data_IF_608198667178
#
_entry.id   IF_608198667178
#
_cell.length_a   1.000
_cell.length_b   1.000
_cell.length_c   1.000
_cell.angle_alpha   90.00
_cell.angle_beta   90.00
_cell.angle_gamma   90.00
#
_symmetry.space_group_name_H-M   'P 1'
#
loop_
_entity.id
_entity.type
_entity.pdbx_description
1 polymer ?
#
# COMPACT_ATOMS: atom_id res chain seq x y z
N UNK A 1 11.76 7.88 5.53
CA UNK A 1 10.40 6.92 5.12
C UNK A 1 9.97 8.45 4.02
N UNK A 2 10.40 8.01 2.79
CA UNK A 2 9.91 8.97 1.46
C UNK A 2 8.52 9.20 1.10
N UNK A 3 8.02 7.96 1.10
CA UNK A 3 6.27 7.72 0.79
C UNK A 3 5.44 7.40 2.02
N UNK A 4 4.43 7.56 2.10
CA UNK A 4 3.23 6.98 2.60
C UNK A 4 1.72 6.67 1.85
N UNK A 5 1.45 5.57 1.14
CA UNK A 5 0.42 4.91 0.53
C UNK A 5 -0.42 4.94 1.68
N UNK A 6 -1.42 5.98 1.36
CA UNK A 6 -2.97 6.07 1.99
C UNK A 6 -4.20 5.29 1.36
N UNK A 7 -4.71 4.48 1.73
CA UNK A 7 -5.88 3.84 0.97
C UNK A 7 -7.23 4.20 2.23
N UNK A 8 -8.35 5.75 1.56
CA UNK A 8 -8.88 6.13 2.93
C UNK A 8 -10.34 5.48 2.80
N UNK A 9 -10.72 4.71 1.51
CA UNK A 9 -11.71 4.02 1.83
C UNK A 9 -11.38 2.71 0.44
N UNK A 10 -12.20 1.62 0.96
CA UNK A 10 -12.55 0.79 0.11
C UNK A 10 -13.66 0.85 -0.80
N UNK A 11 -14.62 2.13 -0.93
CA UNK A 11 -15.75 2.04 -1.59
C UNK A 11 -15.33 2.43 -3.15
N UNK A 12 -15.89 1.48 -3.86
CA UNK A 12 -15.54 2.01 -5.22
C UNK A 12 -16.59 2.19 -6.30
N UNK A 13 -17.50 2.87 -7.13
CA UNK A 13 -17.91 2.50 -8.52
C UNK A 13 -17.85 1.11 -8.71
N UNK A 14 -16.69 0.40 -8.81
CA UNK A 14 -16.66 -0.82 -9.63
C UNK A 14 -16.39 -1.66 -8.73
N UNK A 15 -16.10 -3.12 -9.21
CA UNK A 15 -15.97 -4.05 -9.07
C UNK A 15 -15.41 -5.08 -9.68
N UNK A 16 -13.68 -4.07 -9.79
CA UNK A 16 -13.11 -5.05 -10.67
C UNK A 16 -12.85 -6.64 -10.61
N UNK A 17 -12.31 -7.35 -11.24
CA UNK A 17 -11.82 -8.70 -11.01
C UNK A 17 -10.66 -8.97 -10.54
N UNK A 18 -9.90 -8.36 -10.82
CA UNK A 18 -8.25 -8.55 -10.00
C UNK A 18 -7.72 -7.47 -8.97
N UNK A 19 -8.63 -6.73 -8.76
CA UNK A 19 -9.08 -6.03 -7.21
C UNK A 19 -8.30 -6.81 -6.32
N UNK A 20 -7.02 -6.12 -5.96
CA UNK A 20 -6.19 -7.07 -4.37
C UNK A 20 -6.56 -6.73 -3.38
N UNK A 21 -7.44 -5.55 -3.25
CA UNK A 21 -8.12 -5.24 -1.73
C UNK A 21 -9.40 -5.20 -1.40
N UNK A 22 -10.03 -5.81 -2.52
CA UNK A 22 -11.72 -5.96 -2.65
C UNK A 22 -12.77 -5.02 -2.44
N UNK A 23 -12.11 -4.14 -3.31
CA UNK A 23 -12.67 -2.59 -3.06
C UNK A 23 -14.26 -3.12 -4.24
N UNK A 24 -15.08 -2.32 -3.51
CA UNK A 24 -16.82 -2.84 -4.07
C UNK A 24 -17.63 -1.76 -3.53
N UNK A 25 -19.08 -1.70 -4.38
CA UNK A 25 -19.72 -0.23 -4.19
C UNK A 25 -20.28 -0.75 -2.70
N UNK A 26 -20.20 -0.07 -1.91
CA UNK A 26 -21.25 0.01 -0.37
C UNK A 26 -19.46 -0.35 1.06
N UNK A 27 -18.31 -0.87 0.25
CA UNK A 27 -17.57 -1.12 1.08
C UNK A 27 -16.90 0.00 2.12
N UNK A 28 -16.40 -0.37 3.50
CA UNK A 28 -15.78 0.60 4.19
C UNK A 28 -15.11 1.72 3.88
N UNK A 29 -15.23 2.83 4.58
CA UNK A 29 -14.23 3.78 4.36
C UNK A 29 -13.61 4.32 5.69
N UNK A 30 -12.77 5.26 6.03
CA UNK A 30 -12.20 5.95 7.15
C UNK A 30 -13.48 6.58 7.54
N UNK A 31 -13.85 6.71 9.18
CA UNK A 31 -14.81 7.48 9.34
C UNK A 31 -13.98 9.23 9.37
N UNK A 32 -14.86 10.05 8.93
CA UNK A 32 -14.23 11.68 8.94
C UNK A 32 -13.70 11.84 10.30
N UNK A 33 -14.25 11.22 11.19
CA UNK A 33 -13.91 12.08 12.72
C UNK A 33 -12.68 11.67 12.74
N UNK A 34 -11.99 10.50 12.34
CA UNK A 34 -10.97 9.80 12.45
C UNK A 34 -9.68 10.43 11.39
N UNK A 35 -10.57 11.28 10.37
CA UNK A 35 -8.60 11.54 9.65
C UNK A 35 -7.63 12.47 10.48
N UNK A 36 -8.47 13.48 11.12
CA UNK A 36 -7.61 14.23 12.20
C UNK A 36 -6.64 13.85 12.88
N UNK A 37 -7.33 12.18 13.84
CA UNK A 37 -6.07 11.46 14.36
C UNK A 37 -5.15 11.26 13.65
N UNK A 38 -5.85 10.27 12.55
CA UNK A 38 -4.72 9.02 11.65
C UNK A 38 -3.56 10.61 11.15
N UNK A 39 -3.87 11.80 10.12
CA UNK A 39 -2.92 12.61 10.00
C UNK A 39 -2.30 13.30 10.84
N UNK A 40 -2.64 13.55 12.02
CA UNK A 40 -1.65 13.59 13.61
C UNK A 40 -0.75 12.52 14.02
N UNK A 41 -0.90 11.38 13.25
CA UNK A 41 -0.13 9.86 13.92
C UNK A 41 0.84 9.51 12.69
N UNK A 42 0.77 9.98 11.95
CA UNK A 42 1.06 9.82 10.62
C UNK A 42 2.68 10.97 11.14
N UNK A 43 4.40 10.41 10.41
CA UNK A 43 5.68 11.32 10.59
C UNK A 43 4.88 12.51 11.06
N UNK A 44 5.95 13.03 12.44
CA UNK A 44 6.28 14.56 11.68
C UNK A 44 6.75 15.25 10.80
N UNK A 45 6.23 16.44 10.51
CA UNK A 45 7.82 17.04 9.53
C UNK A 45 8.09 16.95 10.32
N UNK A 46 9.40 16.73 8.86
CA UNK A 46 10.96 16.85 9.32
C UNK A 46 11.74 15.76 9.94
N UNK A 47 10.65 15.08 10.36
CA UNK A 47 11.68 13.84 11.66
C UNK A 47 11.93 12.54 10.39
N UNK A 48 11.08 12.56 9.16
CA UNK A 48 11.50 11.56 8.11
C UNK A 48 11.60 12.43 6.98
N UNK A 49 12.42 12.04 5.34
CA UNK A 49 12.45 12.88 4.42
C UNK A 49 11.11 12.02 3.69
N UNK A 50 9.80 13.06 4.14
CA UNK A 50 8.07 11.93 3.25
C UNK A 50 8.58 13.21 2.33
N UNK A 51 8.77 12.95 0.86
CA UNK A 51 8.47 13.11 -0.04
C UNK A 51 7.02 13.41 -0.62
N UNK A 52 6.05 12.42 -0.42
CA UNK A 52 4.80 12.47 -1.06
C UNK A 52 3.83 11.39 0.32
N UNK A 53 2.53 11.71 -0.28
CA UNK A 53 1.55 11.30 0.49
C UNK A 53 0.57 10.75 -1.38
N UNK A 54 0.75 9.09 -1.20
CA UNK A 54 -0.20 8.73 -2.28
C UNK A 54 -1.38 8.16 -1.35
N UNK A 55 -2.75 9.50 -1.73
CA UNK A 55 -4.27 9.02 -0.86
C UNK A 55 -4.96 8.32 -2.44
N UNK A 56 -5.27 7.11 -2.16
CA UNK A 56 -5.87 6.05 -3.07
C UNK A 56 -6.87 5.28 -2.09
N UNK A 57 -7.80 4.33 -2.87
CA UNK A 57 -8.80 3.70 -2.19
C UNK A 57 -9.30 2.57 -3.06
N UNK A 58 -10.34 2.34 -3.06
CA UNK A 58 -11.12 2.03 -4.10
C UNK A 58 -11.48 2.42 -5.27
N UNK A 59 -12.19 3.79 -5.11
CA UNK A 59 -12.16 4.92 -5.93
C UNK A 59 -12.58 5.72 -4.86
N UNK A 60 -11.35 7.20 -5.21
CA UNK A 60 -11.65 7.96 -3.94
C UNK A 60 -12.04 9.28 -4.10
N UNK A 61 -13.28 9.36 -5.14
CA UNK A 61 -13.94 10.19 -6.20
C UNK A 61 -15.25 10.20 -5.64
N UNK A 62 -15.75 8.49 -5.20
CA UNK A 62 -16.55 8.28 -4.91
C UNK A 62 -17.31 8.67 -3.55
N UNK A 63 -16.24 9.38 -2.51
CA UNK A 63 -16.76 9.82 -2.10
C UNK A 63 -15.65 11.03 -1.86
N UNK A 64 -16.03 12.33 -2.13
CA UNK A 64 -15.32 14.06 -2.17
C UNK A 64 -15.42 14.09 -0.86
N UNK A 65 -16.23 13.92 -0.24
CA UNK A 65 -15.71 15.07 1.85
C UNK A 65 -14.88 13.88 2.35
N UNK A 66 -14.60 12.91 1.95
CA UNK A 66 -13.68 12.10 2.64
C UNK A 66 -12.67 12.51 2.44
N UNK A 67 -12.24 12.29 0.92
CA UNK A 67 -11.16 12.93 -0.15
C UNK A 67 -11.04 14.24 0.59
N UNK A 68 -11.36 15.11 0.34
CA UNK A 68 -10.89 17.10 0.53
C UNK A 68 -10.53 16.62 1.87
N UNK A 69 -11.54 16.23 2.94
CA UNK A 69 -11.01 16.53 4.17
C UNK A 69 -9.73 16.46 4.69
N UNK A 70 -9.32 15.22 4.33
CA UNK A 70 -7.87 14.24 4.24
C UNK A 70 -6.62 14.92 3.55
N UNK A 71 -7.47 15.31 2.10
CA UNK A 71 -6.13 16.74 1.64
C UNK A 71 -6.02 17.78 2.31
N UNK A 72 -7.15 18.48 2.79
CA UNK A 72 -7.08 19.87 3.93
C UNK A 72 -6.16 19.47 5.23
N UNK A 73 -6.33 17.86 5.88
CA UNK A 73 -5.47 17.89 7.03
C UNK A 73 -4.33 17.76 6.53
N UNK A 74 -4.06 17.09 5.69
CA UNK A 74 -2.48 16.63 5.45
C UNK A 74 -1.91 18.02 4.84
N UNK A 75 -2.80 18.48 4.02
CA UNK A 75 -1.95 20.11 3.75
C UNK A 75 -1.70 20.92 4.66
N UNK A 76 -2.62 21.01 5.80
CA UNK A 76 -2.38 22.06 6.79
C UNK A 76 -1.35 21.89 7.88
N UNK A 77 -0.74 20.06 7.82
CA UNK A 77 0.10 19.55 8.95
C UNK A 77 1.33 19.45 7.92
N UNK A 78 1.71 19.10 6.19
CA UNK A 78 3.02 19.01 5.42
C UNK A 78 3.35 20.29 4.87
N UNK A 79 1.65 21.04 4.57
CA UNK A 79 2.26 22.04 3.31
C UNK A 79 2.68 21.97 2.18
N UNK A 80 3.44 22.50 1.63
CA UNK A 80 4.32 21.95 0.13
C UNK A 80 5.65 21.59 0.40
N UNK A 81 5.80 20.73 1.33
CA UNK A 81 7.16 20.30 1.90
C UNK A 81 7.01 18.91 1.32
N UNK A 82 5.99 18.19 1.80
CA UNK A 82 5.18 17.03 1.10
C UNK A 82 4.43 17.05 -0.01
N UNK A 83 4.42 16.27 -1.03
CA UNK A 83 3.76 16.14 -2.14
C UNK A 83 2.26 15.43 -2.15
N UNK A 84 1.57 15.80 -2.33
CA UNK A 84 0.08 15.12 -2.07
C UNK A 84 -0.25 15.02 -3.55
N UNK A 85 -0.54 13.31 -4.02
CA UNK A 85 -0.92 12.22 -5.04
C UNK A 85 -1.94 11.90 -4.70
N UNK A 86 -2.95 11.73 -6.32
CA UNK A 86 -4.03 10.98 -5.64
C UNK A 86 -4.21 9.78 -6.80
N UNK A 87 -4.47 8.59 -6.75
CA UNK A 87 -5.22 7.84 -7.09
C UNK A 87 -5.86 7.31 -7.85
N UNK A 88 -6.82 7.19 -8.63
CA UNK A 88 -8.20 6.93 -9.43
C UNK A 88 -8.13 6.42 -10.61
N UNK A 89 -9.64 5.78 -10.67
CA UNK A 89 -9.61 5.03 -11.91
C UNK A 89 -10.23 5.68 -12.42
N UNK A 90 -10.30 7.04 -12.86
CA UNK A 90 -10.29 8.11 -13.75
C UNK A 90 -12.00 8.57 -13.95
N UNK A 91 -12.93 7.29 -13.57
CA UNK A 91 -14.17 7.48 -14.33
C UNK A 91 -15.22 8.63 -13.95
N UNK A 92 -14.80 9.15 -12.47
CA UNK A 92 -15.68 10.17 -11.84
C UNK A 92 -14.70 11.54 -12.07
N UNK A 93 -13.76 11.93 -12.84
CA UNK A 93 -12.38 12.67 -12.97
C UNK A 93 -13.16 13.47 -14.04
N UNK A 94 -13.75 14.48 -13.48
CA UNK A 94 -14.09 15.46 -14.36
C UNK A 94 -13.57 17.29 -14.66
N UNK A 95 -13.68 18.26 -15.19
CA UNK A 95 -12.74 19.06 -15.15
C UNK A 95 -13.23 20.22 -13.97
N UNK A 96 -14.51 20.20 -13.11
CA UNK A 96 -14.93 20.90 -11.84
C UNK A 96 -13.94 19.67 -10.62
N UNK A 97 -13.61 18.47 -10.80
CA UNK A 97 -13.10 17.53 -10.04
C UNK A 97 -11.82 17.77 -9.55
N UNK A 98 -11.15 17.74 -11.19
CA UNK A 98 -9.58 18.05 -11.11
C UNK A 98 -9.57 19.45 -10.33
N UNK A 99 -10.11 20.49 -10.91
CA UNK A 99 -9.61 21.77 -10.33
C UNK A 99 -9.82 21.64 -9.32
N UNK A 100 -10.60 21.73 -8.31
CA UNK A 100 -11.16 20.67 -6.84
C UNK A 100 -9.59 20.27 -6.44
N UNK A 101 -9.37 19.52 -7.18
CA UNK A 101 -8.28 18.91 -6.50
C UNK A 101 -6.80 19.28 -5.98
N UNK A 102 -6.08 20.08 -7.44
CA UNK A 102 -5.63 20.77 -7.74
C UNK A 102 -5.62 21.88 -6.84
N UNK A 103 -6.90 22.80 -6.39
CA UNK A 103 -6.53 23.78 -5.60
C UNK A 103 -6.85 23.04 -4.12
N UNK A 104 -6.99 22.09 -3.77
CA UNK A 104 -6.21 21.51 -2.21
C UNK A 104 -4.68 20.74 -2.72
N UNK A 105 -3.72 21.41 -3.12
CA UNK A 105 -2.65 21.34 -3.39
C UNK A 105 -2.32 19.64 -3.66
N UNK A 106 -3.01 18.72 -4.28
CA UNK A 106 -2.34 18.12 -5.16
C UNK A 106 -1.70 17.87 -6.49
N UNK A 107 -0.52 17.51 -6.57
CA UNK A 107 0.54 17.69 -7.27
C UNK A 107 0.69 16.62 -8.50
N UNK A 108 0.26 15.75 -8.32
CA UNK A 108 -0.06 14.59 -9.12
C UNK A 108 -1.18 13.52 -9.07
N UNK A 109 -1.91 13.44 -10.27
CA UNK A 109 -3.20 12.53 -10.70
C UNK A 109 -2.37 11.01 -11.16
N UNK A 110 -2.73 10.05 -10.61
CA UNK A 110 -2.59 8.70 -11.20
C UNK A 110 -3.77 7.96 -11.44
N UNK A 111 -3.92 7.32 -12.79
CA UNK A 111 -4.98 6.82 -13.13
C UNK A 111 -4.62 5.59 -13.75
N UNK A 112 -5.24 4.51 -12.31
CA UNK A 112 -4.77 3.38 -12.46
C UNK A 112 -5.55 2.03 -13.13
N UNK A 113 -5.95 2.17 -13.65
CA UNK A 113 -7.50 1.92 -14.74
C UNK A 113 -7.15 1.76 -15.82
N UNK A 114 -6.40 1.54 -16.98
CA UNK A 114 -5.91 1.60 -18.38
C UNK A 114 -5.98 -0.12 -18.74
N UNK A 115 -6.47 -0.45 -18.22
CA UNK A 115 -6.36 -2.09 -18.87
C UNK A 115 -7.84 -3.12 -18.96
N UNK A 116 -7.41 -4.54 -19.57
CA UNK A 116 -8.72 -5.00 -19.78
C UNK A 116 -9.66 -5.49 -18.44
N UNK A 117 -9.38 -5.12 -17.09
CA UNK A 117 -10.54 -5.54 -16.51
C UNK A 117 -10.85 -4.38 -15.78
N UNK A 118 -10.84 -3.10 -16.15
CA UNK A 118 -12.05 -1.82 -16.02
C UNK A 118 -12.78 -1.86 -17.48
N UNK A 119 -13.91 -2.09 -17.33
CA UNK A 119 -15.58 -1.54 -18.15
C UNK A 119 -15.36 -0.11 -18.93
N UNK A 120 -14.32 0.68 -17.86
CA UNK A 120 -14.47 2.29 -18.63
C UNK A 120 -12.85 2.36 -19.16
N UNK A 121 -11.99 1.67 -19.44
CA UNK A 121 -10.51 1.65 -19.78
C UNK A 121 -10.86 1.78 -21.02
N UNK A 122 -11.16 2.97 -21.94
CA UNK A 122 -11.34 3.25 -23.23
C UNK A 122 -10.45 3.98 -23.86
N UNK A 123 -9.98 3.84 -25.46
CA UNK A 123 -8.95 4.58 -25.93
C UNK A 123 -9.87 6.51 -25.75
N UNK A 124 -11.39 6.58 -26.09
CA UNK A 124 -11.66 7.65 -25.57
C UNK A 124 -11.62 8.49 -24.28
N UNK A 125 -11.55 7.27 -23.69
CA UNK A 125 -11.67 7.90 -22.15
C UNK A 125 -10.21 8.18 -21.65
N UNK A 126 -9.69 7.46 -22.08
CA UNK A 126 -7.61 7.97 -21.96
C UNK A 126 -7.33 9.23 -22.85
N UNK A 127 -7.69 9.56 -24.06
CA UNK A 127 -7.75 10.75 -24.67
C UNK A 127 -8.25 11.71 -24.02
N UNK A 128 -10.13 11.25 -23.45
CA UNK A 128 -10.46 12.50 -22.74
C UNK A 128 -9.21 13.27 -21.53
N UNK A 129 -8.89 12.37 -21.05
CA UNK A 129 -8.06 12.45 -19.40
C UNK A 129 -6.95 13.14 -20.00
N UNK A 130 -6.19 12.89 -20.32
CA UNK A 130 -5.01 13.49 -21.04
C UNK A 130 -5.33 15.28 -22.01
N UNK A 131 -6.47 14.81 -22.75
CA UNK A 131 -6.42 16.19 -22.95
C UNK A 131 -6.83 17.16 -21.58
N UNK A 132 -7.72 16.82 -20.79
CA UNK A 132 -8.19 17.58 -19.59
C UNK A 132 -6.75 17.69 -18.81
N UNK A 133 -6.14 16.95 -18.85
CA UNK A 133 -4.34 16.90 -18.01
C UNK A 133 -3.78 18.38 -18.67
N UNK A 134 -3.45 17.73 -19.48
CA UNK A 134 -2.82 19.14 -20.34
C UNK A 134 -3.94 20.55 -20.34
N UNK A 135 -4.87 20.82 -20.44
CA UNK A 135 -5.07 21.84 -20.35
C UNK A 135 -5.09 22.59 -18.80
N UNK A 136 -4.69 21.93 -17.67
CA UNK A 136 -4.58 22.20 -16.53
C UNK A 136 -3.21 22.35 -16.33
N UNK A 137 -2.41 22.32 -17.28
CA UNK A 137 -0.96 22.61 -17.13
C UNK A 137 -0.18 20.76 -16.21
N UNK A 138 -1.19 19.52 -16.11
CA UNK A 138 0.01 18.67 -16.10
C UNK A 138 1.05 17.98 -17.00
N UNK A 139 2.25 17.61 -16.41
CA UNK A 139 2.49 17.38 -17.63
C UNK A 139 2.45 15.74 -17.39
N UNK A 140 2.57 14.65 -18.51
CA UNK A 140 2.88 13.30 -18.66
C UNK A 140 3.94 13.10 -17.39
N UNK A 141 4.03 11.99 -16.63
CA UNK A 141 4.67 11.27 -15.91
C UNK A 141 5.12 9.64 -16.54
N UNK A 142 4.19 8.96 -17.21
CA UNK A 142 4.00 8.00 -17.40
C UNK A 142 5.40 7.03 -18.11
N UNK A 143 5.94 7.86 -18.64
CA UNK A 143 7.24 7.37 -19.10
C UNK A 143 9.03 7.40 -18.63
N UNK A 144 8.14 8.18 -17.16
CA UNK A 144 9.13 7.93 -16.24
C UNK A 144 8.82 6.63 -14.86
N UNK A 145 8.16 5.79 -15.46
CA UNK A 145 7.72 4.85 -13.99
C UNK A 145 9.39 4.26 -13.81
N UNK A 146 8.83 4.39 -12.21
CA UNK A 146 10.21 3.92 -11.21
C UNK A 146 11.20 4.93 -11.35
N UNK A 147 10.92 6.10 -12.02
CA UNK A 147 11.60 7.02 -11.42
C UNK A 147 10.87 8.25 -10.89
N UNK A 148 10.46 7.60 -9.29
CA UNK A 148 9.22 8.66 -8.42
C UNK A 148 9.97 9.84 -8.58
N UNK A 149 9.01 11.16 -8.54
CA UNK A 149 10.09 12.41 -8.18
C UNK A 149 10.26 12.28 -7.09
N UNK A 150 11.47 12.07 -6.81
CA UNK A 150 12.28 11.90 -5.13
C UNK A 150 12.58 13.03 -4.42
N UNK A 151 11.79 14.20 -4.71
CA UNK A 151 11.57 15.22 -4.30
C UNK A 151 10.96 16.29 -4.47
N UNK A 152 10.56 16.89 -3.41
CA UNK A 152 8.77 17.65 -3.61
C UNK A 152 9.60 19.12 -4.98
N UNK A 153 8.49 19.11 -6.02
CA UNK A 153 8.31 20.10 -7.35
C UNK A 153 7.52 20.58 -7.17
N UNK A 154 7.50 21.74 -7.56
CA UNK A 154 5.81 22.19 -8.03
C UNK A 154 5.60 22.21 -9.43
N UNK A 155 5.92 21.05 -9.74
CA UNK A 155 5.15 20.50 -11.43
C UNK A 155 4.31 19.61 -10.87
N UNK A 156 2.94 19.95 -11.52
CA UNK A 156 1.76 18.91 -11.75
C UNK A 156 2.52 18.32 -12.53
N UNK A 157 1.85 16.81 -12.02
CA UNK A 157 2.10 15.32 -13.14
C UNK A 157 0.78 14.71 -13.09
N UNK A 158 0.82 13.60 -14.24
CA UNK A 158 -0.56 12.77 -14.24
C UNK A 158 0.76 11.73 -15.03
N UNK A 159 0.07 10.34 -14.44
CA UNK A 159 0.22 9.00 -15.33
C UNK A 159 -0.59 8.12 -15.27
N UNK A 160 -0.51 7.43 -16.35
CA UNK A 160 -1.55 6.06 -16.21
C UNK A 160 -0.94 4.94 -16.00
N UNK A 161 -1.90 4.31 -15.50
CA UNK A 161 -1.17 2.45 -14.84
C UNK A 161 -2.09 1.80 -15.42
N UNK A 162 -1.94 0.65 -15.72
CA UNK A 162 -2.57 -0.71 -16.03
C UNK A 162 -1.71 -1.98 -16.40
N UNK A 163 -2.70 -3.06 -16.43
CA UNK A 163 -2.27 -4.59 -16.22
C UNK A 163 -1.81 -4.87 -17.74
N UNK A 164 -1.71 -4.15 -18.96
CA UNK A 164 -0.85 -3.88 -20.05
C UNK A 164 -0.02 -3.73 -20.62
N UNK A 165 0.96 -4.14 -21.17
CA UNK A 165 2.82 -4.14 -21.64
C UNK A 165 2.98 -2.32 -21.63
N UNK A 166 1.95 -1.72 -22.04
CA UNK A 166 2.22 -0.25 -22.33
C UNK A 166 2.47 0.27 -21.25
N UNK A 167 1.32 0.00 -20.24
CA UNK A 167 1.41 1.06 -18.61
C UNK A 167 1.35 -0.13 -17.94
N UNK A 168 2.79 -1.03 -17.88
CA UNK A 168 2.75 -2.06 -17.00
C UNK A 168 3.06 -1.83 -15.14
N UNK A 169 2.39 -1.93 -14.67
CA UNK A 169 2.16 -1.79 -13.51
C UNK A 169 2.56 -3.40 -12.31
N UNK A 170 3.62 -4.68 -12.99
CA UNK A 170 4.29 -5.57 -12.84
C UNK A 170 2.62 -6.73 -12.21
N UNK A 171 3.46 -7.79 -11.76
CA UNK A 171 2.04 -9.23 -11.67
C UNK A 171 0.74 -8.85 -10.94
N UNK A 172 0.19 -8.69 -11.30
CA UNK A 172 -1.25 -8.73 -10.22
C UNK A 172 -0.11 -9.95 -8.67
N UNK A 173 -0.89 -8.46 -7.53
CA UNK A 173 -0.22 -9.43 -6.16
C UNK A 173 -1.49 -10.77 -5.69
N UNK A 174 -1.00 -11.48 -5.13
CA UNK A 174 -1.94 -12.50 -4.87
C UNK A 174 -2.73 -12.27 -3.92
N UNK A 175 -3.70 -11.49 -3.99
CA UNK A 175 -4.76 -11.12 -2.78
C UNK A 175 -6.14 -10.71 -3.80
N UNK A 176 -6.94 -10.46 -2.60
CA UNK A 176 -8.14 -10.17 -3.05
C UNK A 176 -8.75 -10.95 -4.05
N UNK A 177 -9.72 -10.28 -4.92
CA UNK A 177 -10.34 -10.85 -5.94
C UNK A 177 -9.27 -11.03 -7.23
N UNK A 178 -8.11 -11.02 -7.20
CA UNK A 178 -7.12 -11.22 -7.82
C UNK A 178 -7.05 -12.57 -7.67
N UNK A 179 -6.45 -13.13 -6.39
CA UNK A 179 -6.16 -14.08 -5.99
C UNK A 179 -7.49 -15.38 -6.03
N UNK A 180 -8.96 -15.01 -5.50
CA UNK A 180 -9.89 -15.62 -5.66
C UNK A 180 -10.29 -16.01 -7.19
N UNK A 181 -10.19 -15.24 -7.88
CA UNK A 181 -10.32 -15.55 -9.04
C UNK A 181 -9.45 -16.27 -10.45
N UNK A 182 -8.01 -16.51 -9.04
CA UNK A 182 -6.79 -17.26 -10.00
C UNK A 182 -6.53 -16.23 -11.13
N UNK A 183 -6.85 -15.18 -11.23
CA UNK A 183 -5.90 -13.72 -12.09
C UNK A 183 -4.36 -13.90 -11.82
N UNK A 184 -4.25 -13.84 -10.78
CA UNK A 184 -2.56 -13.42 -9.96
C UNK A 184 -1.46 -14.38 -10.71
N UNK A 185 -1.14 -14.31 -11.88
CA UNK A 185 0.21 -14.64 -12.10
C UNK A 185 1.69 -15.22 -11.63
N UNK A 186 1.36 -14.61 -10.24
CA UNK A 186 2.82 -14.45 -9.36
C UNK A 186 2.50 -15.73 -8.68
N UNK A 187 4.38 -15.80 -9.09
CA UNK A 187 5.51 -17.20 -8.92
C UNK A 187 6.19 -16.95 -7.85
N UNK A 188 6.82 -18.21 -7.30
CA UNK A 188 8.22 -17.52 -6.54
C UNK A 188 9.02 -16.73 -7.22
N UNK A 189 8.77 -17.13 -7.93
CA UNK A 189 9.98 -15.69 -8.95
C UNK A 189 9.78 -14.16 -8.64
N UNK A 190 8.01 -14.06 -8.36
CA UNK A 190 7.98 -12.55 -8.66
C UNK A 190 8.32 -12.31 -6.76
N UNK A 191 9.48 -11.67 -6.28
CA UNK A 191 9.22 -10.81 -5.00
C UNK A 191 9.23 -9.62 -5.20
N UNK A 192 7.90 -9.80 -4.75
CA UNK A 192 6.92 -8.87 -4.05
C UNK A 192 7.76 -7.64 -3.35
N UNK A 193 8.86 -8.12 -1.91
CA UNK A 193 9.50 -7.96 -0.84
C UNK A 193 10.50 -7.08 -0.81
N UNK A 194 10.61 -7.19 -1.90
CA UNK A 194 12.01 -6.31 -2.50
C UNK A 194 11.86 -5.47 -3.71
N UNK A 195 10.50 -5.55 -4.06
CA UNK A 195 10.52 -3.95 -4.47
C UNK A 195 9.76 -2.87 -4.13
N UNK A 196 9.81 -1.77 -4.82
CA UNK A 196 8.78 -0.58 -4.46
C UNK A 196 7.49 -0.94 -4.11
N UNK A 197 7.21 -0.46 -3.06
CA UNK A 197 5.95 -0.66 -2.06
C UNK A 197 6.10 -2.05 -1.60
N UNK A 198 6.81 -2.31 -1.23
CA UNK A 198 7.28 -4.00 -0.38
C UNK A 198 7.85 -3.84 0.83
N UNK A 199 7.99 -4.78 1.53
CA UNK A 199 8.72 -4.46 2.91
C UNK A 199 9.74 -4.43 3.04
N UNK A 200 10.70 -4.98 1.95
CA UNK A 200 12.42 -4.59 1.82
C UNK A 200 12.40 -2.82 2.38
N UNK A 201 12.95 -2.77 3.45
CA UNK A 201 13.71 -0.64 4.33
C UNK A 201 12.41 -0.74 5.00
N UNK A 202 11.11 -1.15 4.64
CA UNK A 202 10.14 -0.45 5.76
C UNK A 202 10.46 -0.15 7.11
N UNK A 203 11.54 -0.70 7.69
CA UNK A 203 11.86 -0.31 9.23
C UNK A 203 12.92 0.71 8.76
N UNK A 204 13.26 1.11 7.84
CA UNK A 204 14.62 2.35 7.55
C UNK A 204 14.48 3.53 7.19
N UNK A 205 13.27 3.86 7.87
CA UNK A 205 12.65 5.29 7.64
C UNK A 205 13.11 6.46 7.97
N UNK A 206 14.17 6.50 8.59
CA UNK A 206 15.19 8.02 8.26
C UNK A 206 15.98 7.87 7.21
N UNK A 207 15.50 6.75 6.31
CA UNK A 207 16.33 7.02 4.74
C UNK A 207 15.05 7.05 3.82
N UNK A 208 15.84 7.37 2.75
CA UNK A 208 14.65 7.15 1.23
C UNK A 208 14.91 5.84 0.93
N UNK A 209 13.60 5.36 -0.31
CA UNK A 209 12.77 4.23 -0.74
C UNK A 209 12.37 3.57 0.19
N UNK A 210 11.60 3.86 1.46
CA UNK A 210 11.23 3.66 2.08
C UNK A 210 9.04 4.55 1.69
N UNK A 211 8.43 3.10 1.97
CA UNK A 211 7.15 2.97 2.10
C UNK A 211 6.29 2.53 3.07
N UNK A 212 5.48 3.32 3.71
CA UNK A 212 4.44 2.30 4.49
C UNK A 212 2.90 2.49 3.62
N UNK A 213 2.50 1.31 3.49
CA UNK A 213 0.84 1.68 3.38
C UNK A 213 -0.43 1.52 4.72
N UNK A 214 -0.95 2.09 4.41
CA UNK A 214 -2.14 2.51 5.40
C UNK A 214 -3.44 2.11 4.67
N UNK A 215 -4.37 1.45 4.87
CA UNK A 215 -5.29 0.77 4.79
C UNK A 215 -6.64 1.10 5.68
N UNK A 216 -7.37 2.57 5.69
CA UNK A 216 -8.15 3.00 6.30
C UNK A 216 -7.46 3.93 7.65
N UNK A 217 -6.89 2.96 8.45
CA UNK A 217 -6.58 3.57 9.96
C UNK A 217 -5.12 2.13 10.34
N UNK A 218 -5.09 1.31 9.44
CA UNK A 218 -4.63 0.13 9.61
C UNK A 218 -3.21 0.31 9.01
N UNK A 219 -1.90 0.01 9.49
CA UNK A 219 -0.77 0.28 9.00
C UNK A 219 -0.06 -1.16 8.61
N UNK A 220 0.53 -1.08 7.70
CA UNK A 220 1.14 -2.26 6.86
C UNK A 220 2.39 -2.14 6.89
N UNK A 221 3.12 -2.73 6.82
CA UNK A 221 4.48 -2.72 6.26
C UNK A 221 4.84 -2.80 4.74
N UNK A 222 3.64 -3.36 3.51
CA UNK A 222 4.22 -2.97 2.29
C UNK A 222 2.48 -3.16 2.01
N UNK A 223 2.45 -2.64 0.45
CA UNK A 223 1.24 -2.54 -0.73
C UNK A 223 0.39 -3.76 -0.57
N UNK A 224 0.82 -4.66 -0.62
CA UNK A 224 0.15 -5.99 -0.77
C UNK A 224 -0.41 -6.47 0.78
N UNK A 225 0.30 -6.04 1.34
CA UNK A 225 -0.40 -6.00 2.99
C UNK A 225 -0.19 -7.48 3.31
N UNK A 226 0.39 -7.54 4.72
CA UNK A 226 0.11 -9.09 5.62
C UNK A 226 -0.92 -9.01 5.78
N UNK A 227 -1.39 -10.23 6.61
CA UNK A 227 -2.52 -10.90 7.06
C UNK A 227 -3.54 -9.98 7.96
N UNK A 228 -2.27 -9.09 8.93
CA UNK A 228 -3.06 -8.27 9.85
C UNK A 228 -1.73 -7.27 10.04
N UNK A 229 -2.40 -5.85 10.33
CA UNK A 229 -1.89 -4.91 10.56
C UNK A 229 -0.84 -5.07 11.35
N UNK A 230 0.12 -3.71 11.50
CA UNK A 230 1.78 -3.72 12.52
C UNK A 230 0.88 -2.52 13.34
N UNK A 231 0.04 -2.02 13.60
CA UNK A 231 -0.47 -1.21 14.02
C UNK A 231 -2.25 -0.18 13.30
N UNK A 232 -2.75 0.86 14.14
CA UNK A 232 -3.50 1.31 14.18
C UNK A 232 -3.23 3.01 14.18
N UNK A 233 -3.24 4.07 13.19
CA UNK A 233 -3.08 5.07 13.27
C UNK A 233 -4.32 5.99 14.32
N UNK A 234 -4.97 5.76 14.50
CA UNK A 234 -6.07 6.13 15.61
C UNK A 234 -5.32 5.64 17.27
N UNK A 235 -4.51 4.92 17.52
CA UNK A 235 -4.09 4.51 18.70
C UNK A 235 -3.01 5.52 18.88
N UNK A 236 -1.83 5.13 17.99
CA UNK A 236 -0.68 5.16 18.09
C UNK A 236 0.28 5.71 16.91
N UNK A 237 1.24 6.87 16.45
CA UNK A 237 2.38 7.07 15.95
C UNK A 237 2.52 6.01 14.82
N UNK A 238 2.75 6.23 14.11
CA UNK A 238 3.42 5.17 13.19
C UNK A 238 4.50 5.35 13.45
N UNK A 239 5.92 5.90 13.73
CA UNK A 239 7.28 5.94 13.89
C UNK A 239 7.21 5.16 15.09
N UNK A 240 6.10 4.83 16.48
CA UNK A 240 6.40 4.48 17.39
C UNK A 240 6.21 2.47 17.09
N UNK A 241 5.12 2.26 16.25
CA UNK A 241 4.52 1.71 15.57
C UNK A 241 5.82 0.48 14.63
N UNK A 242 6.47 1.48 14.00
CA UNK A 242 8.18 0.75 13.55
C UNK A 242 9.09 0.69 14.22
N UNK A 243 9.52 1.39 15.29
CA UNK A 243 10.10 0.98 16.66
C UNK A 243 10.66 -0.09 17.32
N UNK A 244 9.03 -0.72 17.46
CA UNK A 244 8.48 -1.73 18.00
C UNK A 244 8.57 -2.77 17.16
N UNK A 245 8.59 -2.58 16.27
CA UNK A 245 8.72 -3.77 14.58
C UNK A 245 10.35 -4.05 14.90
N UNK A 246 10.79 -2.71 14.46
CA UNK A 246 12.49 -3.15 14.62
C UNK A 246 13.16 -4.14 15.24
N UNK A 247 12.45 -3.80 16.63
CA UNK A 247 13.26 -5.12 17.55
C UNK A 247 13.43 -6.48 17.64
N UNK A 248 12.00 -6.72 16.40
CA UNK A 248 11.79 -8.05 16.29
C UNK A 248 12.20 -8.75 15.49
N UNK A 249 12.59 -9.81 15.39
CA UNK A 249 13.32 -10.81 14.19
C UNK A 249 12.69 -10.87 13.24
N UNK A 250 11.23 -11.26 13.38
CA UNK A 250 10.42 -11.67 12.34
C UNK A 250 10.09 -10.16 11.24
N UNK A 251 10.10 -8.97 11.73
CA UNK A 251 10.00 -7.82 11.38
C UNK A 251 11.17 -7.44 10.29
N UNK A 252 12.74 -7.54 11.06
CA UNK A 252 13.32 -7.43 10.60
C UNK A 252 13.56 -8.28 9.14
N UNK A 253 13.84 -9.52 9.12
CA UNK A 253 13.50 -10.43 7.77
C UNK A 253 12.78 -9.99 6.96
N UNK A 254 11.36 -9.34 6.78
CA UNK A 254 10.77 -8.34 6.63
C UNK A 254 11.51 -7.41 5.83
N UNK A 255 11.94 -6.10 6.86
CA UNK A 255 12.53 -5.60 6.29
C UNK A 255 13.77 -5.63 5.54
N UNK A 256 14.80 -6.83 5.26
CA UNK A 256 15.60 -7.14 4.63
C UNK A 256 14.87 -7.70 3.28
N UNK A 257 13.83 -7.87 2.43
CA UNK A 257 12.96 -8.46 1.38
C UNK A 257 13.25 -10.17 1.88
N UNK A 258 13.21 -10.67 2.96
CA UNK A 258 13.50 -11.97 2.83
C UNK A 258 12.49 -12.64 4.12
N UNK A 259 11.33 -12.88 3.46
CA UNK A 259 10.14 -12.97 4.19
C UNK A 259 10.19 -14.68 4.73
N UNK A 260 10.82 -15.55 3.40
CA UNK A 260 11.77 -17.13 3.81
C UNK A 260 12.52 -17.25 5.09
N UNK A 261 12.95 -16.71 5.72
CA UNK A 261 13.87 -16.31 7.34
C UNK A 261 12.64 -16.03 8.29
N UNK A 262 11.75 -15.46 8.40
CA UNK A 262 10.47 -15.17 9.95
C UNK A 262 10.58 -16.50 10.11
N UNK A 263 10.57 -17.79 9.80
CA UNK A 263 10.71 -18.96 10.52
C UNK A 263 11.79 -18.99 11.17
N UNK A 264 13.03 -18.37 10.92
CA UNK A 264 14.03 -18.76 12.45
C UNK A 264 13.56 -18.68 13.49
N UNK A 265 13.31 -17.00 13.66
CA UNK A 265 12.50 -16.96 15.13
C UNK A 265 11.89 -18.16 16.36
N UNK A 266 11.01 -19.01 15.12
CA UNK A 266 10.27 -20.17 15.62
C UNK A 266 11.40 -21.36 15.70
N UNK A 267 12.45 -21.45 15.38
CA UNK A 267 13.34 -22.46 14.75
C UNK A 267 13.47 -22.95 13.71
N UNK A 268 12.35 -22.67 12.29
CA UNK A 268 12.07 -23.22 11.51
C UNK A 268 13.45 -22.98 10.57
N UNK A 269 13.92 -23.34 9.87
CA UNK A 269 15.53 -22.93 8.92
C UNK A 269 14.43 -22.26 7.85
N UNK A 270 15.33 -21.28 7.11
CA UNK A 270 15.02 -20.43 6.08
C UNK A 270 14.38 -21.24 4.83
N UNK A 271 15.58 -22.51 4.39
CA UNK A 271 14.86 -23.60 3.33
C UNK A 271 13.83 -24.29 3.84
N UNK A 272 13.12 -24.48 4.56
CA UNK A 272 11.84 -24.50 5.07
C UNK A 272 10.97 -23.63 4.68
N UNK A 273 10.86 -22.03 4.99
CA UNK A 273 10.53 -20.92 4.29
C UNK A 273 9.96 -20.91 2.70
N UNK A 274 11.79 -21.51 1.89
CA UNK A 274 11.46 -20.96 0.61
C UNK A 274 10.85 -22.17 0.09
N UNK A 275 10.67 -23.11 0.46
CA UNK A 275 10.11 -24.29 0.54
C UNK A 275 8.53 -24.38 0.27
N UNK A 276 7.95 -23.76 1.41
CA UNK A 276 6.80 -23.05 1.84
C UNK A 276 6.53 -21.84 1.00
N UNK A 277 7.06 -21.21 0.46
CA UNK A 277 6.55 -20.45 -0.51
C UNK A 277 6.46 -20.79 -2.22
N UNK A 278 7.28 -21.66 -2.23
CA UNK A 278 7.08 -22.40 -3.73
C UNK A 278 6.57 -23.29 -3.82
N UNK A 279 5.47 -24.10 -2.37
CA UNK A 279 4.71 -25.09 -2.46
C UNK A 279 3.02 -24.25 -2.57
N UNK A 280 3.64 -23.18 -2.29
CA UNK A 280 2.23 -21.80 -2.30
C UNK A 280 1.99 -21.30 -3.06
N UNK A 281 3.14 -21.48 -4.07
CA UNK A 281 3.07 -20.31 -5.35
C UNK A 281 3.73 -18.47 -5.18
N UNK A 282 3.70 -18.30 -3.97
CA UNK A 282 4.59 -17.21 -4.12
C UNK A 282 4.76 -16.60 -2.10
N UNK A 283 6.05 -16.16 -2.36
CA UNK A 283 6.21 -15.52 -0.54
C UNK A 283 5.45 -14.45 -0.12
N UNK A 284 4.07 -13.84 -0.20
CA UNK A 284 3.32 -13.31 0.36
C UNK A 284 2.25 -14.40 0.39
N UNK A 285 2.00 -15.73 0.23
CA UNK A 285 1.22 -16.27 0.98
C UNK A 285 1.56 -17.31 1.72
N UNK A 286 2.95 -17.53 1.53
CA UNK A 286 4.07 -17.84 2.66
C UNK A 286 3.76 -17.04 4.11
N UNK A 287 4.14 -15.50 3.30
CA UNK A 287 4.20 -14.67 5.05
C UNK A 287 2.23 -14.81 5.16
N UNK A 288 1.17 -14.89 5.18
CA UNK A 288 0.10 -15.11 5.27
C UNK A 288 0.28 -16.51 6.39
N UNK A 289 0.08 -17.22 5.66
CA UNK A 289 0.85 -18.84 6.53
C UNK A 289 1.72 -18.58 7.78
N UNK A 290 2.73 -17.63 7.55
CA UNK A 290 3.57 -17.23 8.53
C UNK A 290 2.33 -16.69 10.19
N UNK A 291 1.88 -15.47 9.42
CA UNK A 291 1.31 -15.15 10.39
C UNK A 291 0.12 -15.67 11.07
N UNK A 292 -0.49 -16.33 10.31
CA UNK A 292 -2.04 -16.98 10.29
C UNK A 292 -1.69 -18.08 11.02
N UNK A 293 -0.55 -18.99 10.85
CA UNK A 293 -0.41 -20.56 11.61
C UNK A 293 0.90 -20.75 12.25
N UNK A 294 1.93 -19.82 12.21
CA UNK A 294 3.04 -20.03 13.06
C UNK A 294 2.86 -19.30 14.21
N UNK A 295 2.73 -18.09 13.71
CA UNK A 295 3.10 -16.66 14.81
C UNK A 295 2.26 -15.40 15.23
N UNK A 296 0.93 -16.06 15.21
CA UNK A 296 -1.10 -15.62 14.77
C UNK A 296 -0.57 -14.15 16.32
N UNK A 297 0.06 -14.64 17.26
CA UNK A 297 0.42 -13.56 18.50
C UNK A 297 1.19 -12.29 18.36
N UNK A 298 2.21 -12.76 17.14
CA UNK A 298 3.03 -11.19 16.44
C UNK A 298 2.13 -9.96 16.12
N UNK A 299 0.96 -10.32 15.56
CA UNK A 299 0.39 -9.01 15.27
C UNK A 299 -0.71 -8.43 15.97
N UNK A 300 -0.52 -8.70 17.40
CA UNK A 300 -1.57 -8.46 18.46
C UNK A 300 -0.77 -7.63 19.10
N UNK A 301 -2.04 -5.97 19.30
CA UNK A 301 -1.12 -4.89 19.96
C UNK A 301 -0.36 -5.20 20.94
N UNK A 302 -0.47 -5.95 21.64
CA UNK A 302 -0.63 -6.92 22.90
C UNK A 302 0.62 -8.05 22.74
N UNK A 303 1.15 -7.60 21.51
CA UNK A 303 2.24 -8.92 21.41
C UNK A 303 3.60 -8.61 22.60
N UNK A 304 3.58 -9.60 23.19
CA UNK A 304 5.27 -9.69 24.01
C UNK A 304 6.20 -9.52 23.50
N UNK A 305 6.94 -8.10 24.01
CA UNK A 305 8.58 -7.93 23.37
C UNK A 305 9.57 -8.90 23.83
N UNK A 306 9.56 -9.48 22.98
CA UNK A 306 10.66 -11.02 22.63
C UNK A 306 11.40 -11.38 24.27
N UNK A 307 11.37 -12.30 24.09
CA UNK A 307 11.73 -13.45 25.19
C UNK A 307 10.81 -14.04 26.17
N UNK A 308 10.40 -14.70 26.35
CA UNK A 308 8.93 -16.14 26.91
C UNK A 308 9.34 -17.14 26.36
N UNK A 309 9.62 -18.48 27.05
CA UNK A 309 9.78 -19.46 25.99
C UNK A 309 8.86 -19.76 25.18
N UNK A 310 9.10 -19.82 24.49
CA UNK A 310 8.49 -20.32 23.18
C UNK A 310 8.42 -22.26 23.34
N UNK A 311 7.11 -22.71 23.87
CA UNK A 311 6.70 -23.93 23.96
C UNK A 311 6.87 -25.32 22.36
N UNK A 312 8.00 -25.48 22.43
CA UNK A 312 8.80 -25.99 21.32
C UNK A 312 7.42 -27.10 21.15
N UNK A 313 6.90 -28.18 21.98
CA UNK A 313 5.91 -28.73 21.80
C UNK A 313 4.06 -28.73 21.26
N UNK A 314 3.95 -27.23 21.19
CA UNK A 314 3.12 -26.65 20.37
C UNK A 314 3.36 -26.33 19.05
N UNK A 315 4.58 -26.01 18.55
CA UNK A 315 5.21 -26.10 17.37
C UNK A 315 5.40 -27.41 16.79
N UNK A 316 5.37 -28.62 17.20
CA UNK A 316 5.76 -29.68 16.22
C UNK A 316 4.09 -29.96 16.54
N UNK A 317 2.76 -29.82 16.96
CA UNK A 317 1.37 -29.64 16.49
C UNK A 317 0.94 -29.39 15.80
N UNK A 318 1.42 -28.08 14.84
CA UNK A 318 0.94 -27.35 14.00
C UNK A 318 1.73 -27.31 12.28
N UNK A 319 2.43 -27.97 12.62
CA UNK A 319 3.31 -28.84 11.49
C UNK A 319 2.87 -29.90 11.04
N UNK A 320 1.99 -30.89 11.25
CA UNK A 320 1.83 -31.70 10.62
C UNK A 320 0.38 -31.44 9.31
N UNK A 321 0.50 -32.13 8.29
CA UNK A 321 -0.27 -31.88 6.69
C UNK A 321 -1.48 -32.26 7.41
N UNK A 322 -2.77 -31.09 7.37
CA UNK A 322 -4.03 -31.64 7.30
C UNK A 322 -4.86 -32.69 5.89
#
# INVERSE_FOLDING_TARGET
MDSVYWVISRDCNQQCAHCYNDSAPGAPGLALADVATCVANLPPPGDVPLHRIIISGGEVLVWPELLFHALQALHARYGDATQLWVQTNGDLLDEPMLARLLAHGVTRIDVASMDRFHPQSTRDRRTYLEDLFRRHDLRDASAGVGSGVKRPGRERLFAFWGATPDLWIGPLWPRGRAMARGLSQASPADDFCARWSGAKGFLDYRGEGCEVSVQLADVYPCCPMTCRPIGDLRAEPVLAMLDRCATHPVYRALNEGRPEKMGEYLGLSEAFGVERSRALGNHCLWCDEFFTRHAPELLSPNAPTARGDVDLRRLAARTEPA
#
